data_IF_529149697693
#
_entry.id   IF_529149697693
#
_cell.length_a   1.000
_cell.length_b   1.000
_cell.length_c   1.000
_cell.angle_alpha   90.00
_cell.angle_beta   90.00
_cell.angle_gamma   90.00
#
_symmetry.space_group_name_H-M   'P 1'
#
loop_
_entity.id
_entity.type
_entity.pdbx_description
1 polymer ?
#
# COMPACT_ATOMS: atom_id res chain seq x y z
N UNK A 1 -9.80 -21.58 -42.37
CA UNK A 1 -9.34 -21.87 -40.99
C UNK A 1 -8.52 -20.18 -41.57
N UNK A 2 -8.63 -20.58 -39.11
CA UNK A 2 -8.61 -19.16 -38.24
C UNK A 2 -6.86 -18.43 -39.25
N UNK A 3 -6.86 -17.01 -39.09
CA UNK A 3 -6.16 -16.35 -38.12
C UNK A 3 -6.12 -15.16 -37.69
N UNK A 4 -6.71 -14.02 -36.28
CA UNK A 4 -6.77 -13.29 -35.88
C UNK A 4 -5.43 -12.16 -35.40
N UNK A 5 -5.54 -11.04 -36.21
CA UNK A 5 -5.05 -10.29 -35.93
C UNK A 5 -4.90 -9.70 -34.51
N UNK A 6 -3.76 -10.27 -33.88
CA UNK A 6 -3.82 -9.45 -32.65
C UNK A 6 -2.46 -8.46 -32.67
N UNK A 7 -2.59 -7.64 -32.38
CA UNK A 7 -1.69 -6.55 -32.57
C UNK A 7 -0.60 -6.71 -31.66
N UNK A 8 0.70 -6.43 -32.06
CA UNK A 8 1.20 -6.13 -30.97
C UNK A 8 1.46 -4.53 -30.79
N UNK A 9 1.34 -4.40 -29.16
CA UNK A 9 1.55 -2.97 -28.34
C UNK A 9 2.62 -3.06 -28.03
N UNK A 10 3.63 -2.09 -28.95
CA UNK A 10 5.01 -2.04 -28.86
C UNK A 10 5.49 -1.56 -27.57
N UNK A 11 6.03 -1.96 -26.61
CA UNK A 11 6.61 -1.00 -25.52
C UNK A 11 7.78 -0.94 -26.03
N UNK A 12 7.61 0.83 -26.08
CA UNK A 12 9.09 1.52 -25.96
C UNK A 12 10.13 1.59 -25.30
N UNK A 13 10.94 0.65 -25.77
CA UNK A 13 12.13 0.55 -24.63
C UNK A 13 12.82 2.52 -24.16
N UNK A 14 12.71 2.43 -23.53
CA UNK A 14 13.26 3.79 -22.93
C UNK A 14 14.57 3.28 -22.80
N UNK A 15 15.90 3.12 -23.08
CA UNK A 15 17.12 2.94 -22.60
C UNK A 15 17.64 4.12 -21.74
N UNK A 16 17.63 4.12 -20.69
CA UNK A 16 18.87 4.94 -19.65
C UNK A 16 19.95 3.94 -18.85
N UNK A 17 21.12 3.97 -19.64
CA UNK A 17 22.05 3.44 -18.79
C UNK A 17 22.84 4.05 -18.10
N UNK A 18 22.37 3.84 -16.39
CA UNK A 18 22.70 3.84 -15.25
C UNK A 18 22.63 2.18 -14.94
N UNK A 19 23.52 1.83 -13.89
CA UNK A 19 23.47 0.16 -13.63
C UNK A 19 22.74 0.39 -11.79
N UNK A 20 21.49 1.20 -12.10
CA UNK A 20 20.32 0.91 -11.35
C UNK A 20 19.52 -0.36 -11.57
N UNK A 21 19.43 -1.28 -10.09
CA UNK A 21 19.35 -3.30 -10.41
C UNK A 21 17.41 -2.21 -10.72
N UNK A 22 17.23 -2.31 -11.67
CA UNK A 22 15.62 -2.09 -11.70
C UNK A 22 14.88 -3.68 -11.13
N UNK A 23 14.11 -3.51 -10.07
CA UNK A 23 12.69 -4.31 -9.60
C UNK A 23 12.03 -4.32 -11.14
N UNK A 24 11.53 -5.61 -11.16
CA UNK A 24 10.58 -5.68 -11.76
C UNK A 24 9.46 -5.46 -11.29
N UNK A 25 8.26 -5.59 -12.34
CA UNK A 25 6.79 -4.81 -11.93
C UNK A 25 6.23 -6.51 -11.08
N UNK A 26 6.91 -7.48 -10.76
CA UNK A 26 6.52 -8.59 -10.34
C UNK A 26 7.70 -8.61 -8.79
N UNK A 27 8.67 -8.28 -8.53
CA UNK A 27 9.14 -7.83 -7.37
C UNK A 27 9.16 -6.89 -6.45
N UNK A 28 8.28 -5.46 -6.65
CA UNK A 28 7.40 -4.96 -6.51
C UNK A 28 6.07 -4.83 -5.99
N UNK A 29 5.75 -6.21 -6.86
CA UNK A 29 4.00 -6.40 -6.13
C UNK A 29 4.44 -7.40 -5.19
N UNK A 30 5.11 -8.35 -5.36
CA UNK A 30 5.94 -9.01 -4.13
C UNK A 30 6.04 -8.04 -2.75
N UNK A 31 6.84 -7.74 -2.21
CA UNK A 31 7.06 -6.47 -1.95
C UNK A 31 5.81 -5.55 -1.01
N UNK A 32 4.51 -5.41 -1.58
CA UNK A 32 3.51 -4.79 -1.60
C UNK A 32 2.83 -5.37 -0.98
N UNK A 33 2.79 -6.83 -0.76
CA UNK A 33 2.04 -8.41 -0.89
C UNK A 33 2.47 -8.55 0.78
N UNK A 34 3.87 -8.39 0.92
CA UNK A 34 4.25 -8.28 2.02
C UNK A 34 3.67 -7.52 3.16
N UNK A 35 3.83 -6.13 2.23
CA UNK A 35 3.18 -5.27 3.42
C UNK A 35 1.70 -5.26 3.25
N UNK A 36 0.73 -5.61 2.76
CA UNK A 36 -0.36 -6.56 2.97
C UNK A 36 -0.82 -7.51 3.77
N UNK A 37 0.37 -8.03 3.96
CA UNK A 37 -0.01 -9.67 4.96
C UNK A 37 0.73 -8.24 6.27
N UNK A 38 1.92 -7.52 6.66
CA UNK A 38 2.17 -7.17 7.53
C UNK A 38 0.77 -6.06 8.32
N UNK A 39 0.23 -5.52 7.43
CA UNK A 39 -0.91 -4.82 7.63
C UNK A 39 -2.24 -5.98 8.34
N UNK A 40 -2.48 -6.92 7.86
CA UNK A 40 -3.53 -7.77 7.55
C UNK A 40 -3.52 -8.44 9.21
N UNK A 41 -2.17 -9.09 9.45
CA UNK A 41 -1.68 -9.51 10.85
C UNK A 41 -1.64 -8.08 12.01
N UNK A 42 -1.53 -7.14 11.26
CA UNK A 42 -1.57 -5.76 12.44
C UNK A 42 -2.72 -5.57 13.04
N UNK A 43 -4.00 -5.96 11.67
CA UNK A 43 -5.51 -5.28 11.96
C UNK A 43 -6.40 -6.73 12.60
N UNK A 44 -5.73 -7.72 12.47
CA UNK A 44 -6.53 -9.04 12.78
C UNK A 44 -7.27 -9.14 14.41
N UNK A 45 -6.10 -8.58 15.56
CA UNK A 45 -6.27 -8.83 16.93
C UNK A 45 -7.96 -7.47 16.93
N UNK A 46 -8.56 -7.14 15.73
CA UNK A 46 -9.63 -6.27 15.75
C UNK A 46 -10.79 -7.04 15.30
N UNK A 47 -10.31 -8.26 14.92
CA UNK A 47 -11.21 -9.32 14.08
C UNK A 47 -12.43 -10.01 15.14
N UNK A 48 -13.62 -9.82 15.32
CA UNK A 48 -14.24 -11.05 15.79
C UNK A 48 -14.89 -11.88 14.61
N UNK A 49 -15.46 -13.42 14.77
CA UNK A 49 -15.32 -14.33 14.15
C UNK A 49 -16.96 -13.93 13.33
N UNK A 50 -17.28 -13.83 12.63
CA UNK A 50 -18.69 -13.73 11.65
C UNK A 50 -19.15 -12.11 12.14
N UNK A 51 -18.62 -11.00 12.48
CA UNK A 51 -18.56 -9.69 12.63
C UNK A 51 -18.55 -9.13 10.90
N UNK A 52 -19.43 -7.60 10.85
CA UNK A 52 -19.20 -7.15 9.75
C UNK A 52 -18.43 -6.78 9.47
N UNK A 53 -18.43 -6.11 8.30
CA UNK A 53 -17.25 -5.20 7.64
C UNK A 53 -17.09 -3.87 8.66
N UNK A 54 -18.17 -2.97 9.01
CA UNK A 54 -18.97 -2.18 9.24
C UNK A 54 -18.26 -2.11 10.76
N UNK A 55 -18.57 -2.96 11.85
CA UNK A 55 -18.07 -3.18 12.79
C UNK A 55 -16.56 -3.85 12.95
N UNK A 56 -15.98 -4.38 12.04
CA UNK A 56 -14.71 -4.50 12.19
C UNK A 56 -13.65 -3.28 11.88
N UNK A 57 -14.82 -2.04 10.57
CA UNK A 57 -13.73 -1.02 10.79
C UNK A 57 -14.19 -0.08 12.02
N UNK A 58 -15.20 -0.07 12.47
CA UNK A 58 -15.51 1.06 13.50
C UNK A 58 -14.66 0.56 14.98
N UNK A 59 -14.20 -0.80 15.28
CA UNK A 59 -13.53 -1.16 16.28
C UNK A 59 -11.91 -0.81 16.10
N UNK A 60 -11.50 -0.56 14.52
CA UNK A 60 -10.40 0.01 13.97
C UNK A 60 -10.39 1.25 14.31
N UNK A 61 -11.29 2.12 13.32
CA UNK A 61 -11.02 3.57 13.52
C UNK A 61 -11.63 4.43 14.65
N UNK A 62 -12.67 3.67 15.11
CA UNK A 62 -13.40 4.59 16.36
C UNK A 62 -14.63 5.29 15.89
N UNK A 63 -14.12 6.69 15.94
CA UNK A 63 -14.91 7.57 15.76
C UNK A 63 -15.16 8.44 14.31
N UNK A 64 -14.10 8.12 14.11
CA UNK A 64 -13.41 8.42 12.83
C UNK A 64 -13.53 8.19 11.44
N UNK A 65 -13.73 9.06 10.65
CA UNK A 65 -14.09 8.72 9.39
C UNK A 65 -12.88 8.19 8.62
N UNK A 66 -13.01 7.00 7.89
CA UNK A 66 -12.06 6.91 6.62
C UNK A 66 -12.08 7.40 5.50
N UNK A 67 -10.97 7.56 4.98
CA UNK A 67 -10.51 8.12 3.72
C UNK A 67 -11.28 6.64 2.65
N UNK A 68 -10.80 7.28 1.04
CA UNK A 68 -11.76 6.01 0.15
C UNK A 68 -10.47 5.13 0.18
N UNK A 69 -9.05 5.46 0.35
CA UNK A 69 -7.98 4.70 0.46
C UNK A 69 -7.80 3.39 1.34
N UNK A 70 -8.07 4.46 2.60
CA UNK A 70 -8.24 3.46 3.60
C UNK A 70 -9.37 2.43 4.08
N UNK A 71 -10.66 2.50 3.15
CA UNK A 71 -11.86 1.94 3.25
C UNK A 71 -11.68 0.79 2.72
N UNK A 72 -10.70 1.15 1.48
CA UNK A 72 -10.38 -0.13 0.49
C UNK A 72 -9.51 -0.83 1.04
N UNK A 73 -8.60 0.02 1.36
CA UNK A 73 -7.63 -1.20 2.20
C UNK A 73 -8.09 -2.66 3.42
N UNK A 74 -8.88 -1.69 4.18
CA UNK A 74 -9.63 -2.29 5.65
C UNK A 74 -10.05 -3.40 5.30
N UNK A 75 -10.82 -3.11 4.25
CA UNK A 75 -11.92 -4.28 3.69
C UNK A 75 -10.94 -5.33 3.08
N UNK A 76 -9.64 -5.14 2.43
CA UNK A 76 -9.32 -5.44 1.79
C UNK A 76 -9.00 -6.66 2.49
N UNK A 77 -8.20 -6.14 4.05
CA UNK A 77 -7.86 -6.97 4.80
C UNK A 77 -8.76 -7.44 5.45
N UNK A 78 -9.46 -7.08 5.92
CA UNK A 78 -10.86 -7.91 6.68
C UNK A 78 -11.58 -8.90 5.37
N UNK A 79 -11.46 -9.01 4.29
CA UNK A 79 -11.91 -10.38 2.79
C UNK A 79 -10.49 -11.41 3.31
N UNK A 80 -9.58 -11.07 3.88
CA UNK A 80 -8.32 -12.11 3.82
C UNK A 80 -8.50 -12.07 5.47
N UNK A 81 -8.77 -11.92 6.08
CA UNK A 81 -8.78 -12.41 7.64
C UNK A 81 -10.31 -13.31 7.56
N UNK A 82 -11.62 -12.63 6.97
CA UNK A 82 -12.67 -13.36 7.56
C UNK A 82 -12.45 -14.69 6.54
N UNK A 83 -12.26 -14.70 5.23
CA UNK A 83 -11.67 -16.20 4.68
C UNK A 83 -10.66 -16.68 5.24
N UNK A 84 -10.31 -16.58 5.93
CA UNK A 84 -8.79 -17.33 6.31
C UNK A 84 -7.65 -17.46 5.39
N UNK A 85 -7.59 -16.32 4.52
CA UNK A 85 -6.37 -16.30 4.12
C UNK A 85 -4.95 -16.41 4.56
N UNK A 86 -3.92 -17.86 4.20
CA UNK A 86 -3.00 -17.45 4.92
C UNK A 86 -1.96 -16.77 4.10
N UNK A 87 -0.90 -16.55 4.60
CA UNK A 87 0.06 -14.77 4.34
C UNK A 87 0.69 -15.47 3.39
N UNK A 88 1.57 -16.63 2.75
CA UNK A 88 1.53 -17.28 1.58
C UNK A 88 0.75 -17.25 0.69
N UNK A 89 -0.52 -17.16 0.45
CA UNK A 89 -1.43 -17.17 -0.12
C UNK A 89 -1.73 -15.44 -0.37
N UNK A 90 -1.51 -15.01 0.59
CA UNK A 90 -1.36 -12.92 0.23
C UNK A 90 -0.33 -12.88 -0.62
N UNK A 91 0.83 -13.79 -0.16
CA UNK A 91 2.19 -12.99 -1.05
C UNK A 91 2.46 -13.44 -2.67
N UNK A 92 1.81 -14.68 -2.99
CA UNK A 92 1.35 -15.47 -4.19
C UNK A 92 0.41 -14.65 -5.19
N UNK A 93 -0.82 -14.00 -4.68
CA UNK A 93 -2.00 -13.42 -5.00
C UNK A 93 -2.47 -12.38 -5.17
N UNK A 94 -2.00 -11.69 -4.48
CA UNK A 94 -2.20 -9.43 -4.25
C UNK A 94 -1.59 -9.20 -5.04
N UNK A 95 -2.38 -8.44 -5.52
CA UNK A 95 -1.90 -7.27 -6.63
C UNK A 95 -0.94 -6.50 -5.80
N UNK A 96 -1.18 -5.68 -4.84
CA UNK A 96 -0.53 -4.76 -4.22
C UNK A 96 -1.49 -3.51 -4.35
N UNK A 97 -2.28 -3.71 -5.00
CA UNK A 97 -3.10 -2.10 -5.73
C UNK A 97 -3.47 -1.32 -4.67
N UNK A 98 -3.96 -2.22 -3.43
CA UNK A 98 -4.97 -1.47 -2.26
C UNK A 98 -3.60 -0.97 -1.36
N UNK A 99 -2.49 -1.87 -1.00
CA UNK A 99 -1.37 -1.21 -0.30
C UNK A 99 -0.61 0.03 -0.89
N UNK A 100 -0.42 0.05 -2.51
CA UNK A 100 0.63 0.57 -2.75
C UNK A 100 -0.40 2.12 -3.07
N UNK A 101 -2.21 2.52 -3.17
CA UNK A 101 -2.86 3.61 -3.10
C UNK A 101 -2.41 4.44 -1.66
N UNK A 102 -2.62 3.28 -1.02
CA UNK A 102 -2.60 3.92 0.49
C UNK A 102 -1.07 4.28 1.16
N UNK A 103 -0.20 3.63 0.17
CA UNK A 103 1.24 4.35 0.35
C UNK A 103 1.63 5.53 -0.30
N UNK A 104 0.71 5.77 -1.60
CA UNK A 104 0.67 6.55 -2.54
C UNK A 104 -0.06 8.18 -1.55
N UNK A 105 -1.24 7.50 -1.15
CA UNK A 105 -1.40 8.67 -0.10
C UNK A 105 -1.16 8.80 0.78
N UNK A 106 -0.40 8.47 1.46
CA UNK A 106 0.49 8.97 2.92
C UNK A 106 1.49 9.41 2.40
N UNK A 107 2.44 9.24 1.23
CA UNK A 107 3.18 9.89 0.90
C UNK A 107 3.10 11.36 0.36
N UNK A 108 1.62 11.55 -0.42
CA UNK A 108 1.38 12.29 -0.70
C UNK A 108 0.84 14.18 0.10
N UNK A 109 0.50 13.45 1.54
CA UNK A 109 -0.07 13.98 2.57
C UNK A 109 1.20 14.28 3.46
N UNK A 110 2.38 13.77 3.34
CA UNK A 110 3.59 13.95 3.89
C UNK A 110 4.21 15.28 3.40
N UNK A 111 4.12 15.22 1.67
CA UNK A 111 4.52 16.63 1.02
C UNK A 111 3.91 17.60 1.47
N UNK A 112 2.97 18.09 2.15
CA UNK A 112 2.22 19.05 1.74
C UNK A 112 1.83 19.59 3.44
N UNK A 113 3.18 19.34 4.15
CA UNK A 113 3.01 19.33 5.98
C UNK A 113 1.90 18.86 6.66
N UNK A 114 2.03 17.75 6.59
CA UNK A 114 0.30 17.14 7.17
C UNK A 114 0.84 17.79 8.60
N UNK A 115 -1.24 18.19 9.05
CA UNK A 115 -1.83 18.40 9.80
C UNK A 115 -2.63 17.42 10.86
N UNK A 116 -2.08 17.28 11.87
CA UNK A 116 -3.64 16.24 12.61
C UNK A 116 -4.77 16.69 12.53
N UNK A 117 -5.76 16.78 11.41
CA UNK A 117 -6.93 17.62 11.38
C UNK A 117 -8.39 15.95 11.08
N UNK A 118 -7.66 14.91 10.96
CA UNK A 118 -8.43 14.00 10.62
C UNK A 118 -8.60 13.74 9.20
N UNK A 119 -8.00 13.65 7.97
CA UNK A 119 -7.71 13.86 6.59
C UNK A 119 -6.89 12.48 6.58
N UNK A 120 -6.25 11.56 7.30
CA UNK A 120 -5.26 11.21 7.27
C UNK A 120 -6.18 9.43 7.23
N UNK A 121 -5.44 8.56 6.61
CA UNK A 121 -5.76 7.36 5.55
C UNK A 121 -6.82 6.54 6.21
N UNK A 122 -6.82 6.93 7.52
CA UNK A 122 -7.68 6.05 8.27
C UNK A 122 -8.72 7.21 8.86
N UNK A 123 -8.85 8.24 8.95
CA UNK A 123 -9.38 9.32 9.68
C UNK A 123 -8.85 10.61 11.19
N UNK A 124 -7.47 9.64 11.00
CA UNK A 124 -7.00 10.53 12.33
C UNK A 124 -6.94 10.27 13.62
N UNK A 125 -6.47 10.00 14.36
CA UNK A 125 -5.95 8.90 15.78
C UNK A 125 -5.18 10.14 16.80
N UNK A 126 -6.26 10.82 17.44
CA UNK A 126 -5.79 11.40 18.78
C UNK A 126 -4.74 11.01 19.43
N UNK A 127 -3.36 11.17 19.24
CA UNK A 127 -2.37 10.92 20.45
C UNK A 127 -0.95 10.64 18.98
N UNK A 128 -0.40 9.53 19.84
CA UNK A 128 1.20 9.08 18.77
C UNK A 128 1.08 8.28 17.60
N UNK A 129 -0.49 8.11 16.93
CA UNK A 129 -0.63 7.76 15.95
C UNK A 129 -0.52 8.44 14.53
N UNK A 130 0.73 9.27 14.52
CA UNK A 130 1.15 9.50 13.34
C UNK A 130 1.77 8.40 12.09
N UNK A 131 0.77 8.32 10.98
CA UNK A 131 1.38 7.27 10.27
C UNK A 131 2.39 7.88 9.53
N UNK A 132 3.17 8.87 10.02
CA UNK A 132 4.62 9.40 9.26
C UNK A 132 5.32 9.34 10.45
N UNK A 133 5.32 9.08 11.65
CA UNK A 133 6.17 9.12 13.28
C UNK A 133 7.59 7.92 12.32
N UNK A 134 8.37 8.23 12.88
CA UNK A 134 9.38 8.30 12.34
C UNK A 134 9.72 6.68 12.25
N UNK A 135 10.54 6.08 10.56
CA UNK A 135 11.03 4.44 10.56
C UNK A 135 12.29 4.16 11.90
N UNK A 136 12.12 5.10 12.88
CA UNK A 136 13.12 4.79 14.15
C UNK A 136 12.95 3.59 15.63
N UNK A 137 11.81 3.40 15.36
CA UNK A 137 10.89 2.67 15.93
C UNK A 137 11.26 0.95 16.05
N UNK A 138 11.38 0.31 17.27
CA UNK A 138 11.51 -1.45 17.42
C UNK A 138 10.83 -2.13 16.74
N UNK A 139 9.39 -1.74 16.59
CA UNK A 139 7.87 -1.82 16.25
C UNK A 139 7.13 -1.68 15.12
N UNK A 140 6.45 -1.58 14.04
CA UNK A 140 5.77 -1.02 13.72
C UNK A 140 4.29 -0.94 13.99
N UNK A 141 3.49 0.33 14.23
CA UNK A 141 2.32 0.06 14.54
C UNK A 141 1.49 -0.21 13.21
N UNK A 142 0.57 -1.13 13.51
CA UNK A 142 -0.24 -1.01 11.72
C UNK A 142 -0.87 -0.13 10.88
N UNK A 143 -0.89 0.74 11.44
CA UNK A 143 -1.20 2.25 10.69
C UNK A 143 -0.05 3.11 10.23
N UNK A 144 1.54 2.67 10.21
CA UNK A 144 2.46 3.09 10.03
C UNK A 144 2.72 2.35 8.88
N UNK A 145 2.42 2.37 7.45
CA UNK A 145 2.48 1.99 6.26
C UNK A 145 3.97 2.14 5.91
N UNK A 146 4.43 3.35 5.92
CA UNK A 146 5.57 3.69 5.26
C UNK A 146 7.39 2.70 6.51
N UNK A 147 6.50 2.14 7.76
CA UNK A 147 7.14 1.43 8.79
C UNK A 147 7.69 0.20 8.09
N UNK A 148 6.04 -0.67 7.82
CA UNK A 148 6.04 -1.77 7.22
C UNK A 148 6.49 -1.91 5.83
N UNK A 149 6.94 -0.77 5.19
CA UNK A 149 7.31 -0.90 3.81
C UNK A 149 8.80 -0.21 3.83
N UNK A 150 9.43 -0.79 4.86
CA UNK A 150 10.52 0.63 4.92
C UNK A 150 11.94 -0.33 3.76
N UNK A 151 11.77 -1.74 3.26
CA UNK A 151 12.78 -2.34 2.70
C UNK A 151 12.49 -1.54 1.44
N UNK A 152 11.33 -1.78 1.05
CA UNK A 152 10.32 -1.20 -0.37
C UNK A 152 10.80 0.43 -0.67
N UNK A 153 10.55 1.03 0.73
CA UNK A 153 11.66 2.49 0.43
C UNK A 153 12.49 2.99 0.37
N UNK A 154 13.37 1.63 1.12
CA UNK A 154 14.53 2.51 0.82
C UNK A 154 15.40 2.05 -0.31
N UNK A 155 14.33 1.02 -0.71
CA UNK A 155 14.78 0.74 -2.36
C UNK A 155 13.91 1.84 -3.76
N UNK A 156 13.09 2.30 -3.19
CA UNK A 156 11.94 3.83 -3.65
C UNK A 156 13.14 5.08 -3.85
N UNK A 157 13.81 5.48 -2.83
CA UNK A 157 14.60 6.32 -2.41
C UNK A 157 16.12 6.29 -3.14
N UNK A 158 16.51 5.18 -3.20
CA UNK A 158 17.79 4.94 -4.29
C UNK A 158 17.49 5.13 -5.65
N UNK A 159 15.86 4.54 -5.98
CA UNK A 159 15.67 4.41 -7.65
C UNK A 159 14.31 5.72 -7.89
N UNK A 160 14.40 6.09 -6.99
CA UNK A 160 12.97 7.33 -7.65
C UNK A 160 12.32 7.71 -9.04
N UNK A 161 13.18 7.49 -10.05
CA UNK A 161 12.41 6.98 -11.53
C UNK A 161 11.35 6.02 -11.74
N UNK A 162 11.89 4.94 -10.94
CA UNK A 162 11.32 3.83 -11.15
C UNK A 162 9.98 3.70 -10.19
N UNK A 163 9.79 4.46 -9.31
CA UNK A 163 8.29 4.88 -8.80
C UNK A 163 7.17 5.37 -9.42
N UNK A 164 7.45 6.14 -10.33
CA UNK A 164 7.01 6.71 -11.43
C UNK A 164 6.39 5.36 -12.31
N UNK A 165 7.27 5.28 -12.65
CA UNK A 165 6.90 3.63 -13.89
C UNK A 165 6.17 2.88 -13.24
N UNK A 166 6.11 2.46 -12.25
CA UNK A 166 5.20 1.65 -11.39
C UNK A 166 3.77 2.43 -10.84
N UNK A 167 3.81 3.54 -10.23
CA UNK A 167 2.91 3.85 -9.87
C UNK A 167 1.48 3.92 -10.91
N UNK A 168 2.61 4.25 -12.21
CA UNK A 168 1.80 3.97 -13.81
C UNK A 168 1.30 3.08 -14.22
N UNK A 169 2.04 1.83 -13.95
CA UNK A 169 2.09 0.60 -14.33
C UNK A 169 0.66 -0.06 -13.31
N UNK A 170 0.65 0.69 -12.03
CA UNK A 170 -0.90 0.53 -11.71
C UNK A 170 -1.85 1.33 -11.86
N UNK A 171 -1.54 2.45 -12.46
CA UNK A 171 -2.56 3.60 -12.77
C UNK A 171 -3.01 4.50 -11.56
N UNK A 172 -1.79 4.65 -10.35
CA UNK A 172 -1.54 5.47 -9.64
C UNK A 172 -0.40 6.36 -10.19
N UNK A 173 -1.39 7.72 -9.86
CA UNK A 173 -0.79 9.07 -10.09
C UNK A 173 0.68 9.55 -9.23
N UNK A 174 1.53 9.62 -9.81
CA UNK A 174 3.23 9.91 -9.11
C UNK A 174 3.18 11.50 -8.51
N UNK A 175 3.00 11.75 -7.33
CA UNK A 175 3.28 12.79 -7.24
C UNK A 175 4.44 13.44 -7.24
N UNK A 176 3.85 15.11 -8.06
CA UNK A 176 5.07 15.85 -8.35
C UNK A 176 6.13 16.45 -7.66
N UNK A 177 7.44 16.20 -8.05
CA UNK A 177 8.81 16.69 -7.23
C UNK A 177 8.31 17.87 -7.13
N UNK A 178 9.00 18.84 -6.20
CA UNK A 178 8.82 20.25 -5.95
C UNK A 178 10.18 20.88 -6.95
#
# INVERSE_FOLDING_TARGET
MKKLLFGFVAVIAFGFNVNAQKFTSEEVRVELAKGMVSFVEGVKPAYVKGQTYETFEKTIIGKWQNTENGTALLKKAYTYINSSVSSDAIIKTDSGIEIGNALSFVYTLQQKNPKADGVELFGGTTGDYNPYSSLKMASCKWYQLLCHLNNLLNFIEDHQQTICGILYAFNVQCPKQP
#
